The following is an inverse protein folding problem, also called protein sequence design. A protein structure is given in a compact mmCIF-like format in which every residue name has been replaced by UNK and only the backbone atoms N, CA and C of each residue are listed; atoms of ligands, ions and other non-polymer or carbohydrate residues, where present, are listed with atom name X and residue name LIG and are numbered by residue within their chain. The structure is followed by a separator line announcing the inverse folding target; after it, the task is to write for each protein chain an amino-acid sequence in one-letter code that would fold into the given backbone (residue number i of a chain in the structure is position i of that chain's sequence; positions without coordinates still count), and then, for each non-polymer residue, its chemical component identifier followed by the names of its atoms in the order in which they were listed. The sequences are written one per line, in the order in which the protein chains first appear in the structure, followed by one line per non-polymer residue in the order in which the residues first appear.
data_IF_729642963567
#
_entry.id   IF_729642963567
#
_cell.length_a   1.000
_cell.length_b   1.000
_cell.length_c   1.000
_cell.angle_alpha   90.00
_cell.angle_beta   90.00
_cell.angle_gamma   90.00
#
_symmetry.space_group_name_H-M   'P 1'
#
loop_
_entity.id
_entity.type
_entity.pdbx_description
1 polymer ?
#
# COMPACT_ATOMS: atom_id res chain seq x y z
N UNK A 1 119.09 -20.03 29.63
CA UNK A 1 117.53 -19.36 30.16
C UNK A 1 117.59 -18.12 30.67
N UNK A 2 117.00 -17.06 30.77
CA UNK A 2 115.36 -17.25 30.22
C UNK A 2 115.29 -15.96 30.02
N UNK A 3 114.78 -15.11 28.70
CA UNK A 3 113.82 -14.14 27.96
C UNK A 3 113.22 -13.50 29.52
N UNK A 4 113.05 -12.80 29.52
CA UNK A 4 111.71 -11.04 29.51
C UNK A 4 111.92 -10.27 30.15
N UNK A 5 112.74 -9.06 29.75
CA UNK A 5 112.37 -8.17 29.84
C UNK A 5 112.33 -6.83 28.56
N UNK A 6 111.66 -7.13 27.54
CA UNK A 6 111.23 -6.40 26.52
C UNK A 6 109.59 -5.45 26.37
N UNK A 7 108.80 -6.10 27.46
CA UNK A 7 107.29 -6.28 27.33
C UNK A 7 106.92 -5.67 28.58
N UNK A 8 107.20 -4.10 28.41
CA UNK A 8 106.92 -3.37 28.99
C UNK A 8 106.88 -1.83 28.69
N UNK A 9 106.33 -1.87 27.61
CA UNK A 9 106.51 -0.52 26.73
C UNK A 9 104.83 -0.16 25.80
N UNK A 10 104.19 -1.41 25.44
CA UNK A 10 102.94 -0.97 24.53
C UNK A 10 101.35 -1.34 25.64
N UNK A 11 101.73 -0.95 27.36
CA UNK A 11 100.64 -1.67 28.24
C UNK A 11 99.86 0.43 28.50
N UNK A 12 100.57 1.32 28.27
CA UNK A 12 99.72 2.35 28.85
C UNK A 12 98.79 3.43 27.62
N UNK A 13 98.98 2.94 26.61
CA UNK A 13 97.65 3.89 26.04
C UNK A 13 96.79 3.54 25.25
N UNK A 14 95.98 2.37 25.93
CA UNK A 14 94.46 1.57 25.99
C UNK A 14 93.98 2.05 26.56
N UNK A 15 93.70 3.07 27.53
CA UNK A 15 92.90 3.38 28.91
C UNK A 15 91.79 4.67 28.63
N UNK A 16 92.51 5.76 27.62
CA UNK A 16 91.53 6.81 27.22
C UNK A 16 90.62 6.66 26.10
N UNK A 17 90.35 5.34 26.06
CA UNK A 17 88.79 5.76 24.90
C UNK A 17 87.39 5.40 25.29
N UNK A 18 87.61 5.35 26.79
CA UNK A 18 86.09 4.79 27.28
C UNK A 18 85.30 5.36 28.66
N UNK A 19 85.43 7.30 27.28
CA UNK A 19 84.54 8.05 28.62
C UNK A 19 83.60 8.85 28.15
N UNK A 20 83.03 8.38 26.58
CA UNK A 20 82.07 8.96 26.25
C UNK A 20 81.10 7.99 26.19
N UNK A 21 80.22 8.13 27.01
CA UNK A 21 78.65 7.43 26.64
C UNK A 21 77.94 7.76 25.20
N UNK A 22 78.09 6.86 24.33
CA UNK A 22 77.76 6.77 22.98
C UNK A 22 76.48 7.33 22.83
N UNK A 23 74.96 7.38 23.63
CA UNK A 23 73.93 8.01 24.12
C UNK A 23 74.17 9.35 23.73
N UNK A 24 75.06 9.96 24.76
CA UNK A 24 75.31 11.53 24.47
C UNK A 24 76.05 11.94 23.42
N UNK A 25 76.46 11.42 22.16
CA UNK A 25 77.14 12.28 20.84
C UNK A 25 75.78 12.85 20.58
N UNK A 26 76.16 13.75 19.81
CA UNK A 26 74.75 14.73 18.95
C UNK A 26 74.51 14.00 17.84
N UNK A 27 75.23 13.01 17.57
CA UNK A 27 75.00 12.19 16.28
C UNK A 27 73.56 11.38 17.27
N UNK A 28 73.76 10.37 17.69
CA UNK A 28 72.95 9.45 18.60
C UNK A 28 71.50 10.98 18.70
N UNK A 29 71.84 11.99 19.33
CA UNK A 29 70.86 12.54 19.90
C UNK A 29 70.33 12.83 18.28
N UNK A 30 70.56 13.46 17.09
CA UNK A 30 70.06 13.63 15.77
C UNK A 30 69.20 12.43 15.41
N UNK A 31 69.87 10.95 15.77
CA UNK A 31 69.27 9.81 15.41
C UNK A 31 67.94 9.46 16.03
N UNK A 32 68.05 9.87 17.55
CA UNK A 32 66.78 9.80 18.29
C UNK A 32 65.34 10.43 17.87
N UNK A 33 65.46 11.78 17.88
CA UNK A 33 64.79 12.37 17.16
C UNK A 33 64.62 12.35 15.85
N UNK A 34 65.47 11.46 15.12
CA UNK A 34 64.77 11.54 13.50
C UNK A 34 63.64 10.24 13.55
N UNK A 35 64.43 9.32 14.41
CA UNK A 35 63.60 8.08 14.74
C UNK A 35 62.02 8.48 15.36
N UNK A 36 62.25 8.84 16.34
CA UNK A 36 61.02 9.30 16.80
C UNK A 36 60.16 10.16 16.24
N UNK A 37 60.76 11.36 15.16
CA UNK A 37 60.10 12.07 14.40
C UNK A 37 59.38 11.22 13.00
N UNK A 38 60.06 10.09 12.96
CA UNK A 38 59.77 8.98 11.51
C UNK A 38 58.27 7.96 12.47
N UNK A 39 58.65 7.75 13.78
CA UNK A 39 57.85 7.18 14.25
C UNK A 39 56.50 7.76 14.55
N UNK A 40 56.52 8.95 14.87
CA UNK A 40 55.19 9.83 15.27
C UNK A 40 54.64 10.23 13.92
N UNK A 41 55.28 10.36 12.50
CA UNK A 41 55.08 10.69 11.37
C UNK A 41 54.18 9.12 10.74
N UNK A 42 54.78 7.75 10.92
CA UNK A 42 54.22 6.79 10.79
C UNK A 42 52.76 6.37 11.68
N UNK A 43 53.04 6.44 12.91
CA UNK A 43 51.53 6.31 13.77
C UNK A 43 50.11 7.44 13.45
N UNK A 44 50.79 8.30 13.24
CA UNK A 44 49.58 9.44 12.43
C UNK A 44 49.19 8.90 11.03
N UNK A 45 49.85 8.36 10.26
CA UNK A 45 49.35 8.12 9.01
C UNK A 45 48.50 6.69 9.33
N UNK A 46 49.21 5.78 10.13
CA UNK A 46 48.36 4.61 10.75
C UNK A 46 46.59 5.12 11.02
N UNK A 47 46.80 5.74 12.13
CA UNK A 47 45.35 6.58 12.61
C UNK A 47 44.81 7.26 11.78
N UNK A 48 45.03 8.14 10.71
CA UNK A 48 44.23 8.55 9.54
C UNK A 48 43.84 7.46 8.37
N UNK A 49 44.68 6.86 8.32
CA UNK A 49 44.12 5.36 7.11
C UNK A 49 42.89 4.81 7.97
N UNK A 50 43.47 4.17 9.51
CA UNK A 50 42.40 3.61 10.00
C UNK A 50 41.16 3.83 10.22
N UNK A 51 41.15 5.60 10.43
CA UNK A 51 39.48 6.35 11.06
C UNK A 51 39.02 6.49 9.00
N UNK A 52 39.92 6.30 8.09
CA UNK A 52 39.23 6.55 6.33
C UNK A 52 38.81 5.10 6.08
N UNK A 53 39.31 3.70 6.41
CA UNK A 53 38.88 1.87 5.93
C UNK A 53 37.70 1.93 6.69
N UNK A 54 37.62 2.00 8.29
CA UNK A 54 36.23 2.33 9.05
C UNK A 54 35.45 3.29 8.45
N UNK A 55 35.45 4.32 7.64
CA UNK A 55 34.61 5.09 7.34
C UNK A 55 34.03 4.49 5.79
N UNK A 56 35.25 4.32 5.10
CA UNK A 56 34.48 3.47 4.11
C UNK A 56 34.01 2.37 4.40
N UNK A 57 34.18 1.38 5.18
CA UNK A 57 33.32 -0.04 5.54
C UNK A 57 31.81 0.43 5.95
N UNK A 58 31.85 1.52 6.58
CA UNK A 58 30.33 1.63 7.13
C UNK A 58 29.78 2.06 6.06
N UNK A 59 30.10 2.97 5.11
CA UNK A 59 29.27 3.46 4.03
C UNK A 59 29.28 2.34 3.41
N UNK A 60 29.98 1.29 2.81
CA UNK A 60 29.52 -0.28 1.99
C UNK A 60 28.56 -0.74 2.43
N UNK A 61 28.66 -0.67 3.83
CA UNK A 61 27.53 -1.89 4.73
C UNK A 61 26.48 -1.02 4.86
N UNK A 62 26.31 0.39 4.80
CA UNK A 62 25.06 0.96 4.60
C UNK A 62 23.90 0.82 3.17
N UNK A 63 25.15 1.15 2.38
CA UNK A 63 24.69 0.51 0.52
C UNK A 63 24.39 -0.62 0.45
N UNK A 64 24.74 -1.65 1.53
CA UNK A 64 24.36 -3.29 1.19
C UNK A 64 22.98 -3.07 1.57
N UNK A 65 22.67 -2.30 2.87
CA UNK A 65 21.87 -2.58 3.62
C UNK A 65 20.69 -2.17 2.80
N UNK A 66 21.18 -0.72 2.08
CA UNK A 66 19.61 -0.13 1.13
C UNK A 66 19.45 -0.84 0.12
N UNK A 67 20.83 -1.58 -0.47
CA UNK A 67 20.14 -2.48 -1.57
C UNK A 67 19.44 -3.81 -1.40
N UNK A 68 19.71 -4.33 -0.03
CA UNK A 68 19.02 -5.26 0.31
C UNK A 68 17.35 -4.86 0.79
N UNK A 69 17.02 -4.17 1.10
CA UNK A 69 15.78 -3.04 1.70
C UNK A 69 15.31 -3.15 0.49
N UNK A 70 15.83 -2.16 -0.76
CA UNK A 70 15.61 -1.92 -2.20
C UNK A 70 15.03 -3.36 -2.45
N UNK A 71 15.48 -4.53 -2.58
CA UNK A 71 15.36 -5.29 -3.31
C UNK A 71 14.02 -6.39 -2.76
N UNK A 72 13.54 -6.01 -1.13
CA UNK A 72 12.34 -6.66 -0.89
C UNK A 72 10.87 -5.63 -0.61
N UNK A 73 11.48 -4.63 -1.07
CA UNK A 73 10.23 -2.98 -1.42
C UNK A 73 9.28 -4.02 -2.09
N UNK A 74 7.78 -3.55 -1.51
CA UNK A 74 6.56 -3.99 -2.44
C UNK A 74 6.95 -5.72 -2.55
N UNK A 75 7.47 -6.60 -1.59
CA UNK A 75 7.23 -8.04 -1.75
C UNK A 75 6.41 -8.17 -0.57
N UNK A 76 5.48 -9.33 -0.19
CA UNK A 76 4.49 -9.40 0.82
C UNK A 76 5.90 -10.30 1.64
N UNK A 77 5.36 -10.48 3.06
CA UNK A 77 6.39 -11.25 3.66
C UNK A 77 5.75 -13.13 2.82
N UNK A 78 6.89 -13.34 3.62
CA UNK A 78 6.51 -15.16 3.18
C UNK A 78 5.48 -15.51 4.28
N UNK A 79 4.48 -16.47 3.24
CA UNK A 79 3.73 -17.30 3.51
C UNK A 79 2.45 -15.85 4.30
N UNK A 80 2.20 -15.03 4.29
CA UNK A 80 1.32 -14.18 4.53
C UNK A 80 0.25 -13.56 3.63
N UNK A 81 -1.38 -13.19 3.41
CA UNK A 81 -1.63 -12.46 2.21
C UNK A 81 -1.98 -11.20 3.07
N UNK A 82 -1.26 -10.58 2.73
CA UNK A 82 -1.30 -8.63 3.41
C UNK A 82 -2.08 -8.06 2.64
N UNK A 83 -3.00 -7.45 3.13
CA UNK A 83 -4.16 -6.28 2.81
C UNK A 83 -3.37 -5.09 2.23
N UNK A 84 -3.59 -4.93 0.95
CA UNK A 84 -2.49 -3.42 0.37
C UNK A 84 -2.30 -2.09 1.63
N UNK A 85 -3.63 -1.78 2.72
CA UNK A 85 -2.83 -0.93 3.62
C UNK A 85 -1.80 -1.48 4.16
N UNK A 86 -1.51 -2.73 4.60
CA UNK A 86 -0.39 -3.30 5.75
C UNK A 86 1.07 -3.10 5.09
N UNK A 87 0.76 -3.25 3.35
CA UNK A 87 1.58 -3.56 2.49
C UNK A 87 2.08 -1.98 2.41
N UNK A 88 1.38 -1.10 2.52
CA UNK A 88 2.05 0.83 1.74
C UNK A 88 2.70 0.83 3.17
N UNK A 89 1.87 0.63 4.66
CA UNK A 89 2.62 1.15 6.17
C UNK A 89 4.14 0.55 6.09
N UNK A 90 4.34 -0.38 5.41
CA UNK A 90 5.89 -1.22 5.81
C UNK A 90 6.55 -0.48 3.93
N UNK A 91 6.40 -0.31 3.10
CA UNK A 91 6.83 0.21 2.24
C UNK A 91 7.21 1.96 2.37
N UNK A 92 6.27 2.75 3.41
CA UNK A 92 6.77 4.08 3.46
C UNK A 92 7.89 3.58 4.57
N UNK A 93 7.91 2.87 5.66
CA UNK A 93 8.18 2.34 7.10
C UNK A 93 9.94 1.78 6.24
N UNK A 94 10.58 1.54 5.16
CA UNK A 94 11.41 0.61 4.60
C UNK A 94 11.93 1.79 3.67
N UNK A 95 11.19 2.71 3.61
CA UNK A 95 11.66 4.14 2.85
C UNK A 95 12.26 5.19 3.53
N UNK A 96 12.03 5.10 4.82
CA UNK A 96 12.02 5.90 5.65
C UNK A 96 13.71 5.51 6.36
N UNK A 97 13.91 4.35 6.21
CA UNK A 97 15.02 3.66 6.88
C UNK A 97 16.27 4.04 5.77
N UNK A 98 15.61 3.78 4.63
CA UNK A 98 16.67 3.93 3.53
C UNK A 98 17.46 5.55 3.58
N UNK A 99 16.02 6.40 3.28
CA UNK A 99 16.36 7.44 3.40
C UNK A 99 17.59 7.80 4.14
N UNK A 100 17.32 7.79 5.68
CA UNK A 100 17.97 7.54 6.99
C UNK A 100 19.74 7.59 6.72
N UNK A 101 19.45 5.87 5.82
CA UNK A 101 20.96 5.49 6.04
C UNK A 101 21.95 6.04 4.95
N UNK A 102 20.97 6.32 3.81
CA UNK A 102 21.14 7.73 2.51
C UNK A 102 21.71 8.93 3.29
N UNK A 103 21.47 9.90 4.26
CA UNK A 103 21.77 10.34 4.94
C UNK A 103 23.09 10.43 6.06
N UNK A 104 23.32 9.37 6.64
CA UNK A 104 23.89 9.42 7.07
C UNK A 104 25.45 8.63 6.58
N UNK A 105 25.12 7.68 5.16
CA UNK A 105 25.88 7.95 4.17
C UNK A 105 27.25 9.39 3.73
N UNK A 106 25.71 10.16 3.63
CA UNK A 106 26.01 11.90 3.00
C UNK A 106 27.32 12.23 4.01
N UNK A 107 26.84 12.20 5.46
CA UNK A 107 27.82 12.80 7.06
C UNK A 107 28.70 11.76 6.72
N UNK A 108 28.67 10.70 6.51
CA UNK A 108 30.00 9.28 6.37
C UNK A 108 30.75 10.02 5.30
N UNK A 109 30.77 10.41 4.34
CA UNK A 109 31.62 11.00 3.06
C UNK A 109 31.84 12.53 3.10
N UNK A 110 31.00 13.19 4.03
CA UNK A 110 31.94 14.75 4.19
C UNK A 110 32.68 14.65 5.36
N UNK A 111 32.52 13.48 6.80
CA UNK A 111 34.09 12.98 7.08
C UNK A 111 34.77 12.79 6.70
N UNK A 112 35.10 11.99 5.73
CA UNK A 112 35.80 11.31 4.78
C UNK A 112 36.84 12.47 3.91
N UNK A 113 35.96 13.15 3.56
CA UNK A 113 36.30 14.39 2.61
C UNK A 113 37.29 15.46 3.60
N UNK A 114 36.73 15.78 4.77
CA UNK A 114 37.50 16.52 5.23
C UNK A 114 38.62 15.74 5.71
N UNK A 115 38.91 14.55 6.30
CA UNK A 115 40.21 13.85 6.62
C UNK A 115 41.17 13.55 5.67
N UNK A 116 40.26 13.34 4.17
CA UNK A 116 41.29 13.68 3.06
C UNK A 116 42.01 14.80 3.11
N UNK A 117 41.47 15.84 2.54
CA UNK A 117 42.61 17.75 2.46
C UNK A 117 42.65 17.59 3.88
N UNK A 118 42.58 17.66 5.13
CA UNK A 118 43.33 17.40 5.65
C UNK A 118 44.96 16.62 5.82
N UNK A 119 45.30 15.98 5.46
CA UNK A 119 46.20 15.48 4.76
C UNK A 119 46.58 15.03 3.71
N UNK A 120 46.48 16.18 3.08
CA UNK A 120 46.66 16.83 1.55
C UNK A 120 48.71 16.45 1.35
N UNK A 121 49.25 16.86 2.18
CA UNK A 121 51.37 16.41 2.08
C UNK A 121 51.51 15.28 2.09
N UNK A 122 50.45 14.06 2.78
CA UNK A 122 51.48 12.94 2.70
C UNK A 122 51.57 11.87 1.68
N UNK A 123 50.70 11.78 0.66
CA UNK A 123 50.70 10.77 0.22
C UNK A 123 49.54 11.12 -1.30
N UNK A 124 50.29 11.27 -2.47
CA UNK A 124 49.74 12.40 -3.54
C UNK A 124 48.56 10.61 -4.38
N UNK A 125 49.16 9.91 -4.44
CA UNK A 125 48.67 8.91 -5.33
C UNK A 125 47.91 7.87 -4.64
N UNK A 126 47.59 7.85 -2.85
CA UNK A 126 46.62 7.36 -2.54
C UNK A 126 45.47 8.24 -2.24
N UNK A 127 45.78 9.47 -2.39
CA UNK A 127 45.11 11.00 -1.83
C UNK A 127 43.94 10.24 -3.19
N UNK A 128 44.35 10.55 -4.62
CA UNK A 128 44.52 10.41 -5.55
C UNK A 128 42.81 9.05 -5.78
N UNK A 129 43.51 8.48 -5.15
CA UNK A 129 42.62 7.16 -5.40
C UNK A 129 41.38 7.07 -4.55
N UNK A 130 41.72 8.25 -3.38
CA UNK A 130 40.30 8.19 -2.41
C UNK A 130 39.53 8.77 -2.55
N UNK A 131 40.16 10.17 -3.61
CA UNK A 131 38.91 11.11 -3.94
C UNK A 131 38.02 10.68 -4.68
N UNK A 132 38.81 9.75 -5.54
CA UNK A 132 38.25 9.24 -6.88
C UNK A 132 36.94 7.96 -5.86
N UNK A 133 37.34 6.99 -4.91
CA UNK A 133 36.45 6.57 -4.65
C UNK A 133 35.05 7.54 -3.72
N UNK A 134 35.37 8.33 -3.01
CA UNK A 134 34.71 9.16 -2.67
C UNK A 134 33.64 9.87 -3.80
N UNK A 135 34.09 10.46 -4.76
CA UNK A 135 33.31 10.95 -5.72
C UNK A 135 32.46 9.68 -6.36
N UNK A 136 32.95 8.77 -6.57
CA UNK A 136 32.20 7.39 -6.93
C UNK A 136 31.12 7.25 -6.30
N UNK A 137 31.23 7.20 -5.11
CA UNK A 137 30.29 7.09 -3.73
C UNK A 137 29.23 8.29 -3.57
N UNK A 138 29.18 9.14 -3.98
CA UNK A 138 28.76 10.40 -3.79
C UNK A 138 27.67 10.43 -5.17
N UNK A 139 28.11 10.12 -6.31
CA UNK A 139 27.61 9.49 -7.48
C UNK A 139 26.34 8.47 -7.31
N UNK A 140 26.47 7.01 -6.57
CA UNK A 140 26.06 6.64 -5.97
C UNK A 140 24.57 6.90 -5.23
N UNK A 141 25.26 7.52 -4.50
CA UNK A 141 23.90 7.89 -3.42
C UNK A 141 23.11 9.26 -4.29
N UNK A 142 23.66 10.07 -4.74
CA UNK A 142 22.82 10.80 -5.68
C UNK A 142 21.77 10.20 -6.40
N UNK A 143 22.01 8.84 -6.51
CA UNK A 143 21.46 7.78 -7.92
C UNK A 143 20.50 7.28 -6.72
N UNK A 144 20.29 6.77 -5.75
CA UNK A 144 19.63 6.14 -5.28
C UNK A 144 18.99 7.00 -3.83
N UNK A 145 19.30 8.04 -3.80
CA UNK A 145 18.28 9.36 -3.82
C UNK A 145 17.28 9.78 -4.91
N UNK A 146 17.65 10.25 -6.06
CA UNK A 146 17.03 10.09 -6.98
C UNK A 146 15.96 8.86 -7.06
N UNK A 147 16.52 7.77 -7.16
CA UNK A 147 15.24 6.30 -7.21
C UNK A 147 14.16 6.21 -6.08
N UNK A 148 14.43 6.56 -4.95
CA UNK A 148 14.01 7.20 -3.68
C UNK A 148 13.02 8.25 -3.62
N UNK A 149 13.31 9.06 -4.24
CA UNK A 149 12.16 10.49 -4.50
C UNK A 149 11.27 10.04 -5.65
N UNK A 150 11.54 9.48 -6.60
CA UNK A 150 10.62 8.19 -7.69
C UNK A 150 9.56 7.79 -6.65
N UNK A 151 10.16 6.57 -5.96
CA UNK A 151 9.38 5.49 -5.42
C UNK A 151 8.22 6.41 -4.66
N UNK A 152 8.71 7.43 -3.71
CA UNK A 152 7.93 8.02 -3.00
C UNK A 152 6.77 8.52 -3.12
N UNK A 153 7.00 9.22 -4.66
CA UNK A 153 6.10 9.95 -5.49
C UNK A 153 5.15 8.58 -6.23
N UNK A 154 5.10 7.70 -6.98
CA UNK A 154 4.67 6.65 -7.14
C UNK A 154 3.85 5.74 -6.16
N UNK A 155 4.15 5.91 -4.83
CA UNK A 155 3.54 5.40 -3.53
C UNK A 155 2.30 6.26 -3.02
N UNK A 156 3.07 7.29 -3.05
CA UNK A 156 1.91 8.77 -3.20
C UNK A 156 0.58 8.84 -3.82
N UNK A 157 0.71 8.51 -5.37
CA UNK A 157 -0.30 8.55 -6.99
C UNK A 157 -0.42 7.31 -6.74
N UNK A 158 -0.30 5.85 -6.21
CA UNK A 158 -0.76 4.64 -6.52
C UNK A 158 -2.47 4.71 -4.98
N UNK A 159 -1.54 5.10 -4.04
CA UNK A 159 -2.39 5.31 -2.60
C UNK A 159 -3.53 6.45 -3.17
N UNK A 160 -3.37 7.31 -3.73
CA UNK A 160 -4.72 8.60 -4.48
C UNK A 160 -5.53 7.62 -5.09
N UNK A 161 -4.99 7.11 -6.06
CA UNK A 161 -5.88 6.11 -7.03
C UNK A 161 -6.29 4.85 -6.58
N UNK A 162 -5.91 4.22 -5.51
CA UNK A 162 -6.69 3.36 -4.47
C UNK A 162 -7.74 4.21 -3.74
N UNK A 163 -7.64 4.99 -3.39
CA UNK A 163 -8.61 5.91 -2.39
C UNK A 163 -9.82 6.19 -3.68
N UNK A 164 -9.41 6.68 -4.57
CA UNK A 164 -10.55 7.04 -5.87
C UNK A 164 -10.78 5.85 -6.18
N UNK A 165 -10.89 4.85 -6.47
CA UNK A 165 -11.03 3.57 -7.00
C UNK A 165 -12.13 2.98 -5.66
N UNK A 166 -12.05 3.06 -4.20
CA UNK A 166 -12.52 2.52 -3.51
C UNK A 166 -13.51 3.35 -3.34
N UNK A 167 -13.86 4.51 -3.41
CA UNK A 167 -14.84 5.77 -3.75
C UNK A 167 -16.02 5.67 -4.73
N UNK A 168 -15.22 5.10 -6.10
CA UNK A 168 -15.97 4.96 -6.90
C UNK A 168 -16.87 3.13 -7.05
N UNK A 169 -16.23 2.22 -6.63
CA UNK A 169 -16.87 0.99 -5.75
C UNK A 169 -17.87 1.20 -4.99
N UNK A 170 -17.93 1.89 -3.55
CA UNK A 170 -18.97 2.56 -3.71
C UNK A 170 -19.78 2.95 -3.86
N UNK A 171 -19.51 3.91 -4.67
CA UNK A 171 -21.17 4.74 -5.63
C UNK A 171 -21.66 3.62 -6.44
N UNK A 172 -20.60 2.29 -7.37
CA UNK A 172 -21.58 1.86 -8.44
C UNK A 172 -22.22 0.89 -7.48
N UNK A 173 -21.74 0.04 -5.86
CA UNK A 173 -22.62 -0.61 -5.54
C UNK A 173 -24.37 0.11 -5.12
N UNK A 174 -23.72 1.41 -4.37
CA UNK A 174 -25.55 1.92 -4.06
C UNK A 174 -26.19 2.34 -4.93
N UNK A 175 -25.85 2.46 -6.79
CA UNK A 175 -25.86 2.71 -7.76
C UNK A 175 -26.82 1.61 -8.20
N UNK A 176 -25.87 0.26 -7.81
CA UNK A 176 -26.56 -0.76 -8.21
C UNK A 176 -27.39 -1.36 -7.40
N UNK A 177 -27.59 -1.01 -6.01
CA UNK A 177 -28.31 -1.41 -5.08
C UNK A 177 -30.02 -0.60 -5.58
N UNK A 178 -29.79 0.66 -5.94
CA UNK A 178 -30.83 1.30 -5.89
C UNK A 178 -31.21 0.76 -7.16
N UNK A 179 -30.60 0.94 -8.17
CA UNK A 179 -31.32 0.28 -9.52
C UNK A 179 -32.15 -1.02 -9.46
N UNK A 180 -31.19 -1.84 -8.61
CA UNK A 180 -32.31 -3.78 -8.24
C UNK A 180 -33.29 -3.15 -7.51
N UNK A 181 -33.50 -2.11 -6.64
CA UNK A 181 -34.61 -1.96 -5.44
C UNK A 181 -35.70 -1.36 -6.70
N UNK A 182 -35.46 -0.68 -7.66
CA UNK A 182 -36.38 -0.30 -8.26
C UNK A 182 -36.98 -1.03 -9.70
N UNK A 183 -36.01 -1.74 -9.73
CA UNK A 183 -36.38 -2.50 -11.18
C UNK A 183 -37.36 -3.91 -10.71
N UNK A 184 -37.00 -3.73 -9.07
CA UNK A 184 -37.85 -5.01 -8.50
C UNK A 184 -39.09 -4.11 -8.01
N UNK A 185 -39.20 -3.11 -8.18
CA UNK A 185 -40.36 -2.71 -7.22
C UNK A 185 -41.70 -2.77 -8.46
N UNK A 186 -42.37 -3.64 -7.47
CA UNK A 186 -43.98 -3.32 -7.69
C UNK A 186 -45.19 -3.21 -7.23
N UNK A 187 -46.84 -2.94 -7.82
CA UNK A 187 -47.91 -2.34 -6.65
C UNK A 187 -48.54 -3.71 -6.77
N UNK A 188 -49.36 -3.67 -5.64
CA UNK A 188 -50.33 -4.53 -5.59
C UNK A 188 -51.76 -3.93 -4.75
N UNK A 189 -52.68 -4.03 -5.09
CA UNK A 189 -54.11 -4.34 -4.54
C UNK A 189 -54.86 -5.52 -4.61
N UNK A 190 -55.93 -5.97 -3.29
CA UNK A 190 -56.92 -6.45 -3.14
C UNK A 190 -58.29 -5.89 -2.83
N UNK A 191 -59.31 -5.51 -3.25
CA UNK A 191 -60.98 -5.08 -3.02
C UNK A 191 -61.51 -5.94 -3.75
N UNK A 192 -63.30 -5.54 -3.46
CA UNK A 192 -64.44 -6.30 -3.80
C UNK A 192 -64.31 -4.76 -5.11
N UNK A 193 -65.06 -5.48 -6.38
CA UNK A 193 -65.34 -4.56 -7.20
C UNK A 193 -65.74 -2.85 -6.90
N UNK A 194 -66.53 -3.01 -5.96
CA UNK A 194 -67.17 -1.34 -5.36
C UNK A 194 -65.98 -1.01 -4.92
N UNK A 195 -64.72 -1.58 -3.60
CA UNK A 195 -64.32 -0.49 -2.85
C UNK A 195 -62.72 -0.15 -4.14
N UNK A 196 -62.44 -0.99 -5.59
CA UNK A 196 -61.64 -0.97 -6.63
C UNK A 196 -62.13 0.47 -7.18
N UNK A 197 -63.33 0.42 -7.45
CA UNK A 197 -63.95 1.75 -8.42
C UNK A 197 -63.89 3.03 -7.46
N UNK A 198 -64.29 2.84 -6.12
CA UNK A 198 -64.90 3.82 -5.23
C UNK A 198 -63.33 4.78 -4.70
N UNK A 199 -62.50 3.83 -4.68
CA UNK A 199 -60.90 4.67 -4.72
C UNK A 199 -60.43 4.71 -6.08
N UNK A 200 -60.94 4.71 -6.85
CA UNK A 200 -60.14 5.44 -8.27
C UNK A 200 -59.33 4.04 -9.03
N UNK A 201 -58.95 3.23 -8.61
CA UNK A 201 -58.16 1.97 -8.89
C UNK A 201 -58.84 1.27 -9.92
N UNK A 202 -60.10 1.43 -10.68
CA UNK A 202 -60.36 0.78 -11.75
C UNK A 202 -61.96 1.62 -11.84
N UNK A 203 -61.87 1.56 -13.65
CA UNK A 203 -63.13 2.38 -14.38
C UNK A 203 -63.80 0.86 -15.24
N UNK A 204 -65.60 1.70 -15.09
CA UNK A 204 -66.61 0.38 -15.47
C UNK A 204 -66.28 1.17 -17.19
N UNK A 205 -65.78 0.75 -18.12
CA UNK A 205 -65.57 0.96 -19.46
C UNK A 205 -65.90 -0.13 -20.80
N UNK A 206 -66.31 0.32 -21.73
CA UNK A 206 -67.15 -0.39 -23.25
C UNK A 206 -68.82 -1.25 -22.29
N UNK A 207 -69.54 -1.30 -23.53
CA UNK A 207 -70.51 -1.24 -23.74
C UNK A 207 -71.59 -0.30 -23.79
N UNK A 208 -72.65 -1.28 -24.90
CA UNK A 208 -73.81 0.17 -25.41
C UNK A 208 -74.81 -0.31 -24.57
N UNK A 209 -75.32 1.20 -23.59
CA UNK A 209 -76.25 0.80 -22.66
C UNK A 209 -76.48 0.11 -21.05
N UNK A 210 -75.12 0.26 -20.78
CA UNK A 210 -74.36 -0.62 -19.78
C UNK A 210 -74.49 -2.23 -19.92
N UNK A 211 -74.71 -2.90 -20.82
CA UNK A 211 -74.61 -4.37 -21.72
C UNK A 211 -73.39 -4.41 -21.72
N UNK A 212 -72.87 -4.93 -21.03
CA UNK A 212 -71.04 -5.36 -21.80
C UNK A 212 -69.85 -4.56 -20.84
N UNK A 213 -69.91 -3.66 -20.24
CA UNK A 213 -69.31 -3.01 -19.04
C UNK A 213 -68.19 -4.07 -18.65
N UNK A 214 -67.00 -3.78 -19.00
CA UNK A 214 -65.84 -3.95 -18.54
C UNK A 214 -65.31 -3.41 -17.61
N UNK A 215 -64.49 -3.71 -16.48
CA UNK A 215 -63.77 -3.43 -15.72
C UNK A 215 -62.55 -3.67 -15.63
N UNK A 216 -61.79 -2.74 -16.37
CA UNK A 216 -60.53 -1.81 -16.30
C UNK A 216 -59.83 -0.88 -15.52
N UNK A 217 -58.52 -1.61 -15.33
CA UNK A 217 -57.33 -0.71 -15.12
C UNK A 217 -57.62 0.82 -14.77
N UNK A 218 -57.39 1.83 -13.93
CA UNK A 218 -57.94 3.44 -14.43
C UNK A 218 -56.53 3.60 -14.36
N UNK A 219 -56.13 4.15 -15.97
CA UNK A 219 -54.67 4.19 -15.96
C UNK A 219 -54.45 6.32 -16.45
N UNK A 220 -55.53 6.67 -16.26
CA UNK A 220 -55.31 8.36 -15.94
C UNK A 220 -55.66 9.34 -15.08
N UNK A 221 -55.39 8.53 -14.06
CA UNK A 221 -55.48 9.16 -12.39
C UNK A 221 -56.38 7.60 -11.27
N UNK A 222 -54.77 7.22 -11.36
CA UNK A 222 -55.19 5.79 -10.28
C UNK A 222 -54.68 6.60 -9.27
N UNK A 223 -55.44 5.84 -8.03
CA UNK A 223 -55.11 6.32 -6.83
C UNK A 223 -53.80 5.76 -6.34
N UNK A 224 -52.47 5.85 -6.29
CA UNK A 224 -51.51 5.19 -5.90
C UNK A 224 -51.24 4.70 -4.24
N UNK A 225 -52.49 5.54 -3.62
CA UNK A 225 -51.96 5.43 -2.34
C UNK A 225 -52.84 3.53 -1.81
N UNK A 226 -53.55 3.20 -2.71
CA UNK A 226 -54.76 2.23 -2.76
C UNK A 226 -53.53 1.14 -2.85
N UNK A 227 -52.71 1.10 -3.16
CA UNK A 227 -51.88 0.19 -3.84
C UNK A 227 -50.52 -0.15 -2.42
N UNK A 228 -50.35 -1.39 -2.40
CA UNK A 228 -49.29 -1.56 -1.32
C UNK A 228 -48.09 -1.64 -2.24
N UNK A 229 -47.03 -1.30 -1.92
CA UNK A 229 -45.66 -1.41 -2.81
C UNK A 229 -44.71 -2.53 -2.49
N UNK A 230 -44.39 -3.46 -2.84
CA UNK A 230 -43.63 -4.83 -3.04
C UNK A 230 -42.88 -4.96 -3.67
N UNK A 231 -41.49 -5.39 -3.21
CA UNK A 231 -40.45 -5.95 -3.47
C UNK A 231 -40.68 -7.39 -4.39
N UNK A 232 -40.49 -7.63 -5.58
CA UNK A 232 -41.17 -8.97 -6.60
C UNK A 232 -40.60 -9.88 -6.50
N UNK A 233 -38.98 -9.97 -5.61
CA UNK A 233 -37.98 -11.34 -5.05
C UNK A 233 -38.50 -11.58 -3.72
N UNK A 234 -38.95 -10.76 -2.76
CA UNK A 234 -39.12 -11.17 -1.64
C UNK A 234 -41.07 -11.59 -1.28
N UNK A 235 -41.66 -10.72 -1.96
CA UNK A 235 -43.17 -11.26 -1.92
C UNK A 235 -43.89 -11.93 -3.06
N UNK A 236 -43.72 -13.06 -2.62
CA UNK A 236 -44.32 -14.47 -3.61
C UNK A 236 -45.70 -14.92 -3.21
N UNK A 237 -46.52 -14.21 -2.22
CA UNK A 237 -47.84 -14.36 -1.47
C UNK A 237 -48.60 -13.64 -1.17
N UNK A 238 -49.26 -13.49 -1.83
CA UNK A 238 -50.60 -12.01 -1.98
C UNK A 238 -52.27 -12.68 -1.29
N UNK A 239 -52.24 -12.33 0.05
CA UNK A 239 -53.29 -13.04 0.81
C UNK A 239 -54.70 -12.30 -0.10
N UNK A 240 -55.84 -12.95 -0.22
CA UNK A 240 -56.61 -12.85 -0.72
C UNK A 240 -58.25 -12.55 -0.10
N UNK A 241 -58.31 -13.97 0.24
CA UNK A 241 -58.97 -14.60 1.46
C UNK A 241 -60.89 -14.24 1.34
N UNK A 242 -61.47 -14.63 -0.04
CA UNK A 242 -62.54 -14.27 -0.59
C UNK A 242 -63.07 -15.61 -1.27
N UNK A 243 -64.13 -15.46 -1.68
CA UNK A 243 -65.28 -16.64 -2.27
C UNK A 243 -64.42 -16.83 -3.61
N UNK A 244 -64.67 -15.89 -4.37
CA UNK A 244 -63.96 -15.88 -5.44
C UNK A 244 -62.99 -14.89 -6.44
N UNK A 245 -61.63 -14.96 -6.73
CA UNK A 245 -60.91 -14.06 -7.13
C UNK A 245 -60.29 -13.86 -8.32
N UNK A 246 -59.97 -12.41 -9.13
CA UNK A 246 -60.18 -12.41 -10.70
C UNK A 246 -59.31 -11.13 -10.66
N UNK A 247 -58.06 -11.37 -11.39
CA UNK A 247 -57.14 -10.19 -11.73
C UNK A 247 -57.68 -9.16 -12.79
N UNK A 248 -57.57 -8.21 -12.55
CA UNK A 248 -58.09 -6.82 -13.42
C UNK A 248 -56.97 -6.92 -14.62
N UNK A 249 -55.70 -7.18 -13.89
CA UNK A 249 -54.65 -6.89 -14.92
C UNK A 249 -54.43 -8.01 -15.56
N UNK A 250 -53.12 -7.75 -16.74
CA UNK A 250 -52.99 -8.88 -16.95
C UNK A 250 -51.58 -9.69 -16.57
N UNK A 251 -51.43 -10.88 -16.13
CA UNK A 251 -50.51 -11.44 -16.15
C UNK A 251 -50.56 -12.84 -16.91
N UNK A 252 -49.01 -13.66 -16.71
CA UNK A 252 -48.69 -15.13 -17.92
C UNK A 252 -50.35 -16.20 -16.64
N UNK A 253 -50.34 -16.61 -17.03
CA UNK A 253 -51.10 -17.97 -16.53
C UNK A 253 -50.80 -18.54 -16.08
N UNK A 254 -49.41 -18.94 -16.57
CA UNK A 254 -48.49 -19.82 -15.65
C UNK A 254 -47.47 -19.54 -14.79
N UNK A 255 -47.32 -18.14 -14.40
CA UNK A 255 -46.53 -17.49 -13.28
C UNK A 255 -47.42 -17.17 -12.07
N UNK A 256 -48.29 -17.61 -12.23
CA UNK A 256 -49.02 -17.89 -10.79
C UNK A 256 -50.24 -18.93 -10.68
N UNK A 257 -50.11 -19.19 -9.02
CA UNK A 257 -51.41 -19.85 -8.83
C UNK A 257 -52.55 -19.26 -7.85
N UNK A 258 -53.78 -19.19 -8.02
CA UNK A 258 -54.88 -19.27 -7.06
C UNK A 258 -55.10 -20.35 -5.96
N UNK A 259 -54.74 -19.96 -4.77
CA UNK A 259 -54.70 -21.57 -3.72
C UNK A 259 -56.33 -20.96 -2.94
N UNK A 260 -56.62 -21.71 -2.77
CA UNK A 260 -57.80 -22.14 -1.06
C UNK A 260 -58.74 -23.72 -1.22
N UNK A 261 -58.80 -23.57 0.28
CA UNK A 261 -59.90 -24.96 0.11
C UNK A 261 -61.24 -24.84 -0.02
N UNK A 262 -61.90 -25.72 -0.48
CA UNK A 262 -63.44 -25.61 -0.37
C UNK A 262 -63.67 -24.73 -1.80
N UNK A 263 -63.03 -24.17 -2.58
CA UNK A 263 -63.37 -23.65 -3.74
C UNK A 263 -63.14 -22.00 -3.52
N UNK A 264 -62.38 -21.71 -2.67
CA UNK A 264 -61.91 -20.59 -2.07
C UNK A 264 -61.33 -19.93 -2.44
N UNK A 265 -60.53 -18.91 -2.48
CA UNK A 265 -59.31 -18.24 -2.84
C UNK A 265 -59.01 -17.75 -1.34
N UNK A 266 -57.51 -18.36 -1.09
CA UNK A 266 -57.11 -17.41 0.48
C UNK A 266 -55.86 -16.83 -0.01
N UNK A 267 -54.86 -17.48 -1.21
CA UNK A 267 -54.07 -16.94 -1.41
C UNK A 267 -53.63 -16.50 -2.75
N UNK A 268 -53.29 -15.62 -3.84
CA UNK A 268 -52.50 -15.64 -5.01
C UNK A 268 -50.97 -16.11 -4.31
N UNK A 269 -50.68 -17.12 -5.67
CA UNK A 269 -49.17 -17.62 -4.63
C UNK A 269 -48.21 -17.27 -6.29
N UNK A 270 -47.38 -16.30 -6.56
CA UNK A 270 -46.43 -16.17 -7.58
C UNK A 270 -45.21 -17.19 -8.09
N UNK A 271 -45.53 -18.16 -8.84
CA UNK A 271 -44.35 -18.72 -9.16
C UNK A 271 -43.44 -18.73 -9.93
N UNK A 272 -43.54 -17.56 -10.48
CA UNK A 272 -42.30 -16.97 -11.78
C UNK A 272 -42.45 -15.43 -11.29
N UNK A 273 -41.97 -14.71 -10.75
CA UNK A 273 -41.94 -13.67 -10.28
C UNK A 273 -42.06 -12.41 -11.38
N UNK A 274 -40.21 -13.17 -12.52
CA UNK A 274 -40.49 -12.37 -13.65
C UNK A 274 -41.62 -11.82 -14.89
N UNK A 275 -42.00 -13.45 -14.82
CA UNK A 275 -42.90 -13.71 -15.69
C UNK A 275 -44.33 -13.02 -15.27
N UNK A 276 -44.31 -12.95 -13.97
CA UNK A 276 -45.79 -12.53 -13.46
C UNK A 276 -45.74 -10.97 -13.73
N UNK A 277 -44.76 -10.44 -12.90
CA UNK A 277 -44.54 -8.55 -13.37
C UNK A 277 -44.19 -8.36 -14.46
N UNK A 278 -43.78 -9.15 -15.62
CA UNK A 278 -43.63 -8.71 -17.20
C UNK A 278 -44.34 -7.84 -18.02
N UNK A 279 -45.37 -7.89 -18.00
CA UNK A 279 -46.41 -7.49 -18.67
C UNK A 279 -47.11 -6.72 -17.85
N UNK A 280 -47.42 -6.51 -16.43
CA UNK A 280 -47.78 -5.21 -16.09
C UNK A 280 -46.75 -5.14 -14.18
N UNK A 281 -46.45 -3.95 -13.76
CA UNK A 281 -45.68 -3.70 -12.61
C UNK A 281 -47.14 -3.34 -11.30
N UNK A 282 -48.32 -3.88 -11.53
CA UNK A 282 -49.64 -3.42 -11.05
C UNK A 282 -50.25 -4.56 -10.88
N UNK A 283 -50.89 -4.94 -9.74
CA UNK A 283 -51.59 -5.94 -9.83
C UNK A 283 -52.99 -5.52 -9.10
N UNK A 284 -53.92 -6.00 -9.75
CA UNK A 284 -55.33 -5.76 -8.96
C UNK A 284 -56.36 -6.85 -9.41
N UNK A 285 -56.51 -7.56 -7.74
CA UNK A 285 -57.24 -8.45 -7.48
C UNK A 285 -58.39 -8.03 -7.01
N UNK A 286 -59.45 -8.40 -7.94
CA UNK A 286 -60.81 -7.91 -7.61
C UNK A 286 -61.14 -9.36 -6.75
N UNK A 287 -61.64 -9.66 -5.31
CA UNK A 287 -62.25 -10.07 -4.21
C UNK A 287 -63.56 -10.16 -4.27
N UNK A 288 -64.54 -11.40 -4.73
CA UNK A 288 -65.84 -11.53 -4.24
C UNK A 288 -66.31 -12.07 -3.67
#
# INVERSE_FOLDING_TARGET
MKKTLFTALCGLTLLWSCQNDPTQSEQYKHLEHEHDSVSAQSGGKDTTINNLLSAFNNVSENLRAIKEKQGVLGKPLDGQVETTPDMEKRIAADLYIIDSLLSDNKKLIERMRRNASANKSKINELEKTLQTTIANMELTIAEKDSEIAGLKEQLTSTNASLASMITMYQDKEQLATAQRAELNKAYYCVGTGKELKDNGVVTKEGGFVGIGKSTKLNTQGMNMEYFKQVDITQMLEIPVNAKKAKLITSHPANSYKMEGPDGRVDKLTIVDPNAFWSVSKYLVVQAD
#
